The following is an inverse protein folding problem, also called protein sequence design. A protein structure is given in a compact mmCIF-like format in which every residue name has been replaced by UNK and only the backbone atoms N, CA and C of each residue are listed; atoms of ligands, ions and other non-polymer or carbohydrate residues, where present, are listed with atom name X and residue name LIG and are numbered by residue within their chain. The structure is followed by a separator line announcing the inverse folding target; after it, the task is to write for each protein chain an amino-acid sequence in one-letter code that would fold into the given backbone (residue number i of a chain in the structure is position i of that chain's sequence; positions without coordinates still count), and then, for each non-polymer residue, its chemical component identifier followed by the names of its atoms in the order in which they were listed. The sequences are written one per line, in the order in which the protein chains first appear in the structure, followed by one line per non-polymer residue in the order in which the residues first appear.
data_IF_847905590577
#
_entry.id   IF_847905590577
#
_cell.length_a   1.000
_cell.length_b   1.000
_cell.length_c   1.000
_cell.angle_alpha   90.00
_cell.angle_beta   90.00
_cell.angle_gamma   90.00
#
_symmetry.space_group_name_H-M   'P 1'
#
loop_
_entity.id
_entity.type
_entity.pdbx_description
1 polymer ?
#
# COMPACT_ATOMS: atom_id res chain seq x y z
N UNK A 1 9.22 17.00 10.52
CA UNK A 1 8.18 15.52 10.39
C UNK A 1 9.62 13.96 10.07
N UNK A 2 9.49 13.65 11.33
CA UNK A 2 10.28 12.63 11.25
C UNK A 2 9.90 11.28 10.61
N UNK A 3 10.40 10.54 9.72
CA UNK A 3 10.24 9.89 8.67
C UNK A 3 11.02 8.40 10.03
N UNK A 4 10.49 7.07 10.73
CA UNK A 4 11.17 6.58 11.27
C UNK A 4 11.37 5.46 10.39
N UNK A 5 12.16 4.99 10.07
CA UNK A 5 12.93 3.66 9.61
C UNK A 5 13.03 2.14 10.43
N UNK A 6 11.91 1.48 10.24
CA UNK A 6 12.03 0.41 11.06
C UNK A 6 12.14 -1.18 10.34
N UNK A 7 13.14 -2.03 10.37
CA UNK A 7 13.47 -2.94 9.61
C UNK A 7 12.68 -4.28 10.35
N UNK A 8 11.81 -4.90 9.98
CA UNK A 8 10.90 -6.04 10.66
C UNK A 8 11.42 -7.12 9.37
N UNK A 9 11.61 -8.83 9.55
CA UNK A 9 12.25 -9.68 9.44
C UNK A 9 11.74 -10.03 7.43
N UNK A 10 11.68 -9.13 6.68
CA UNK A 10 12.18 -9.83 4.94
C UNK A 10 12.56 -8.72 3.94
N UNK A 11 13.43 -7.88 4.89
CA UNK A 11 13.86 -6.76 3.91
C UNK A 11 12.40 -5.77 3.80
N UNK A 12 11.46 -5.52 4.11
CA UNK A 12 10.57 -5.29 3.85
C UNK A 12 10.20 -3.63 4.71
N UNK A 13 10.55 -2.12 3.50
CA UNK A 13 10.47 -1.04 4.70
C UNK A 13 9.49 -0.39 5.15
N UNK A 14 9.06 0.02 6.34
CA UNK A 14 8.08 0.61 6.66
C UNK A 14 7.99 1.79 6.74
N UNK A 15 6.92 2.32 6.01
CA UNK A 15 6.96 4.12 5.97
C UNK A 15 5.69 4.13 7.32
N UNK A 16 5.91 4.76 8.07
CA UNK A 16 5.09 5.62 9.19
C UNK A 16 5.14 6.69 8.88
N UNK A 17 3.46 7.34 8.82
CA UNK A 17 2.82 8.41 8.49
C UNK A 17 1.60 8.68 9.59
N UNK A 18 2.16 10.07 10.56
CA UNK A 18 0.78 9.86 11.57
C UNK A 18 -0.10 8.79 12.35
N UNK A 19 1.49 7.63 12.62
CA UNK A 19 0.64 6.71 13.75
C UNK A 19 0.39 5.28 12.57
N UNK A 20 0.19 5.70 11.07
CA UNK A 20 -0.23 4.44 10.46
C UNK A 20 1.41 3.75 10.02
N UNK A 21 1.58 2.77 9.94
CA UNK A 21 2.46 1.76 9.44
C UNK A 21 2.17 1.08 7.44
N UNK A 22 2.50 1.53 6.79
CA UNK A 22 2.57 1.25 5.79
C UNK A 22 3.87 0.21 5.06
N UNK A 23 3.51 -1.03 4.27
CA UNK A 23 5.15 -1.36 3.96
C UNK A 23 4.96 -0.93 2.72
N UNK A 24 6.81 -1.12 2.20
CA UNK A 24 6.99 -0.77 1.08
C UNK A 24 6.20 -1.30 -0.60
N UNK A 25 6.22 -2.79 -0.14
CA UNK A 25 4.76 -3.46 -0.97
C UNK A 25 3.66 -2.99 -0.94
N UNK A 26 2.99 -2.60 0.49
CA UNK A 26 1.77 -2.01 0.14
C UNK A 26 1.83 -0.46 -0.87
N UNK A 27 2.79 0.18 -0.86
CA UNK A 27 3.14 1.61 -1.35
C UNK A 27 3.35 1.24 -3.23
N UNK A 28 4.00 -0.06 -3.70
CA UNK A 28 4.04 -0.65 -4.60
C UNK A 28 2.43 -0.94 -5.02
N UNK A 29 1.67 -1.32 -4.65
CA UNK A 29 0.53 -1.88 -4.44
C UNK A 29 -0.26 -0.74 -5.12
N UNK A 30 0.27 0.59 -4.38
CA UNK A 30 -1.08 1.61 -4.30
C UNK A 30 -0.11 2.53 -5.53
N UNK A 31 1.07 2.23 -5.99
CA UNK A 31 1.51 3.34 -7.04
C UNK A 31 0.90 2.43 -8.23
N UNK A 32 0.91 1.44 -8.66
CA UNK A 32 0.48 0.54 -9.87
C UNK A 32 -1.13 0.55 -9.93
N UNK A 33 -1.79 0.85 -8.57
CA UNK A 33 -3.07 1.33 -8.66
C UNK A 33 -3.25 2.64 -9.83
N UNK A 34 -2.23 3.30 -8.70
CA UNK A 34 -2.35 5.23 -9.05
C UNK A 34 -2.13 5.07 -10.98
N UNK A 35 -1.27 4.40 -11.28
CA UNK A 35 -1.03 4.35 -13.08
C UNK A 35 -2.38 3.28 -13.77
N UNK A 36 -3.32 3.24 -12.99
CA UNK A 36 -4.44 2.72 -13.26
C UNK A 36 -4.35 1.25 -13.88
N UNK A 37 -3.05 -0.14 -12.91
CA UNK A 37 -3.29 -1.28 -13.46
C UNK A 37 -4.27 -2.14 -12.48
N UNK A 38 -5.12 -2.94 -13.05
CA UNK A 38 -5.90 -3.56 -11.99
C UNK A 38 -4.87 -4.29 -11.10
N UNK A 39 -5.99 -4.76 -10.25
CA UNK A 39 -5.68 -5.43 -9.23
C UNK A 39 -5.08 -6.96 -9.39
N UNK A 40 -5.97 -7.32 -10.44
CA UNK A 40 -5.29 -8.78 -10.98
C UNK A 40 -3.98 -8.72 -11.82
N UNK A 41 -3.95 -7.56 -12.69
CA UNK A 41 -2.64 -7.69 -13.25
C UNK A 41 -1.75 -7.30 -12.26
N UNK A 42 -1.43 -6.93 -11.04
CA UNK A 42 -0.54 -6.48 -10.32
C UNK A 42 -0.45 -8.01 -9.49
N UNK A 43 -1.64 -8.07 -8.91
CA UNK A 43 -1.51 -9.79 -8.66
C UNK A 43 -0.52 -10.76 -9.30
N UNK A 44 -0.80 -11.05 -10.63
CA UNK A 44 0.04 -11.34 -11.45
C UNK A 44 1.85 -11.53 -11.30
N UNK A 45 2.27 -9.94 -11.28
CA UNK A 45 3.43 -9.41 -11.00
C UNK A 45 4.02 -9.80 -9.64
N UNK A 46 3.50 -9.85 -9.23
CA UNK A 46 3.50 -9.70 -7.01
C UNK A 46 3.26 -11.84 -7.06
N UNK A 47 3.39 -12.24 -7.62
CA UNK A 47 2.99 -13.70 -7.91
C UNK A 47 1.94 -14.23 -6.92
N UNK A 48 1.11 -13.31 -6.74
CA UNK A 48 0.17 -13.73 -6.03
C UNK A 48 -1.50 -13.50 -6.64
N UNK A 49 -2.36 -14.17 -6.00
CA UNK A 49 -3.97 -13.93 -6.19
C UNK A 49 -4.63 -12.72 -6.27
N UNK A 50 -5.53 -11.83 -7.40
CA UNK A 50 -6.28 -11.56 -6.95
C UNK A 50 -7.10 -10.91 -5.44
N UNK A 51 -7.31 -12.08 -5.45
CA UNK A 51 -8.12 -12.34 -3.62
C UNK A 51 -7.33 -11.96 -2.95
N UNK A 52 -6.10 -12.42 -2.79
CA UNK A 52 -4.45 -12.17 -1.89
C UNK A 52 -4.76 -10.00 -2.12
N UNK A 53 -4.21 -9.91 -3.46
CA UNK A 53 -4.34 -8.74 -3.45
C UNK A 53 -5.34 -7.26 -3.04
N UNK A 54 -6.81 -8.00 -3.01
CA UNK A 54 -8.17 -7.73 -2.52
C UNK A 54 -8.03 -7.05 -0.70
N UNK A 55 -7.73 -8.77 -0.50
CA UNK A 55 -7.79 -9.02 0.97
C UNK A 55 -6.38 -7.82 1.70
N UNK A 56 -5.23 -7.80 0.94
CA UNK A 56 -3.84 -6.17 1.59
C UNK A 56 -4.29 -5.91 1.34
N UNK A 57 -5.38 -4.68 0.00
CA UNK A 57 -5.50 -3.38 -0.28
C UNK A 57 -6.90 -2.88 1.08
N UNK A 58 -7.61 -4.31 1.50
CA UNK A 58 -8.26 -4.03 2.78
C UNK A 58 -7.56 -3.87 3.65
N UNK A 59 -7.06 -4.20 4.47
CA UNK A 59 -5.95 -4.07 5.34
C UNK A 59 -5.39 -2.64 5.07
N UNK A 60 -5.00 -2.40 4.36
CA UNK A 60 -4.14 -0.97 3.94
C UNK A 60 -5.64 0.20 4.26
N UNK A 61 -6.70 -0.03 3.53
CA UNK A 61 -7.50 0.57 4.02
C UNK A 61 -8.01 0.84 5.54
N UNK A 62 -8.46 -0.47 5.89
CA UNK A 62 -8.18 -0.42 7.70
C UNK A 62 -7.24 0.30 8.56
N UNK A 63 -6.07 0.49 7.65
CA UNK A 63 -4.99 0.82 8.56
C UNK A 63 -5.34 2.23 8.37
N UNK A 64 -5.51 2.80 7.38
CA UNK A 64 -5.59 4.18 7.06
C UNK A 64 -6.71 5.26 7.09
N UNK A 65 -7.85 4.33 7.58
CA UNK A 65 -9.39 4.78 7.86
C UNK A 65 -9.73 4.78 6.25
N UNK A 66 -10.09 4.56 5.35
CA UNK A 66 -10.77 4.57 3.88
C UNK A 66 -11.21 3.54 3.82
N UNK A 67 -12.55 3.58 2.73
CA UNK A 67 -13.48 2.97 2.73
C UNK A 67 -13.46 2.12 1.03
N UNK A 68 -12.31 2.97 0.60
CA UNK A 68 -11.84 2.69 -0.78
C UNK A 68 -10.57 2.68 -1.29
N UNK A 69 -10.02 1.52 -2.55
CA UNK A 69 -9.22 1.25 -3.38
C UNK A 69 -8.62 3.08 -3.73
N UNK A 70 -9.52 3.58 -4.19
CA UNK A 70 -9.11 4.84 -5.02
C UNK A 70 -8.95 5.52 -3.51
N UNK A 71 -9.54 5.91 -2.78
CA UNK A 71 -9.43 6.48 -1.18
C UNK A 71 -7.73 6.66 -0.89
N UNK A 72 -7.36 4.92 -0.76
CA UNK A 72 -6.25 4.42 -0.31
C UNK A 72 -4.64 5.33 -1.57
N UNK A 73 -5.00 5.54 -2.88
CA UNK A 73 -4.28 6.17 -3.65
C UNK A 73 -4.59 7.70 -3.95
N UNK A 74 -5.59 7.94 -2.93
CA UNK A 74 -5.24 9.50 -3.24
C UNK A 74 -4.58 9.91 -1.75
N UNK A 75 -4.81 9.27 -0.17
CA UNK A 75 -4.30 9.25 0.61
C UNK A 75 -3.09 9.27 0.43
N UNK A 76 -2.20 8.38 -0.16
CA UNK A 76 -0.66 8.27 -0.64
C UNK A 76 0.12 8.91 -1.42
N UNK A 77 -0.97 9.64 -2.62
CA UNK A 77 -0.22 10.80 -3.14
C UNK A 77 -0.25 12.00 -2.84
N UNK A 78 -1.26 12.30 -2.02
CA UNK A 78 -1.40 13.72 -1.17
C UNK A 78 0.03 13.68 -0.10
N UNK A 79 0.45 12.60 0.52
CA UNK A 79 1.17 12.38 0.96
C UNK A 79 2.35 12.52 0.44
N UNK A 80 2.93 12.58 -0.62
CA UNK A 80 4.01 12.08 -1.49
C UNK A 80 4.67 10.43 -1.24
N UNK A 81 3.91 9.48 -1.00
CA UNK A 81 4.31 8.39 -0.71
C UNK A 81 4.67 7.51 -1.84
N UNK A 82 3.77 8.24 -2.87
CA UNK A 82 3.96 7.44 -4.56
C UNK A 82 3.46 8.59 -5.52
#
# INVERSE_FOLDING_TARGET
MAVSDVVTQRGDRVVATEGVTLTEEDLLLLSELAKGVTVDRVGRRLDVSGRTVRRRLRGICDRIGVATAIEAVAWAARRRLI
#
